data_IF_173005789570
#
_entry.id   IF_173005789570
#
_cell.length_a   1.000
_cell.length_b   1.000
_cell.length_c   1.000
_cell.angle_alpha   90.00
_cell.angle_beta   90.00
_cell.angle_gamma   90.00
#
_symmetry.space_group_name_H-M   'P 1'
#
loop_
_entity.id
_entity.type
_entity.pdbx_description
1 polymer ?
#
# COMPACT_ATOMS: atom_id res chain seq x y z
N UNK A 1 24.20 -15.68 -25.91
CA UNK A 1 23.50 -15.85 -26.73
C UNK A 1 23.13 -14.45 -27.95
N UNK A 2 23.37 -15.42 -29.36
CA UNK A 2 23.39 -13.86 -29.83
C UNK A 2 22.30 -13.40 -30.45
N UNK A 3 21.20 -12.93 -29.77
CA UNK A 3 19.83 -12.64 -30.28
C UNK A 3 19.70 -10.98 -30.65
N UNK A 4 19.48 -10.67 -32.15
CA UNK A 4 19.21 -9.25 -32.19
C UNK A 4 17.89 -8.98 -30.81
N UNK A 5 18.28 -6.99 -30.62
CA UNK A 5 17.05 -6.48 -30.23
C UNK A 5 15.79 -6.88 -30.89
N UNK A 6 15.52 -6.39 -32.12
CA UNK A 6 14.89 -6.56 -32.78
C UNK A 6 13.90 -7.86 -33.05
N UNK A 7 14.51 -9.04 -32.76
CA UNK A 7 13.88 -10.45 -32.74
C UNK A 7 13.14 -10.44 -31.26
N UNK A 8 14.06 -10.02 -30.07
CA UNK A 8 13.16 -10.16 -29.09
C UNK A 8 11.99 -9.52 -28.93
N UNK A 9 11.62 -8.06 -29.44
CA UNK A 9 10.65 -7.28 -29.55
C UNK A 9 9.01 -7.58 -30.70
N UNK A 10 9.79 -7.98 -31.48
CA UNK A 10 9.10 -9.41 -32.42
C UNK A 10 8.05 -10.17 -31.37
N UNK A 11 8.79 -10.84 -30.98
CA UNK A 11 7.87 -12.03 -29.68
C UNK A 11 7.10 -11.17 -29.08
N UNK A 12 7.70 -10.16 -27.80
CA UNK A 12 6.96 -8.61 -27.33
C UNK A 12 5.60 -8.77 -27.79
N UNK A 13 5.54 -8.29 -29.07
CA UNK A 13 4.54 -7.88 -29.80
C UNK A 13 3.68 -9.06 -30.22
N UNK A 14 3.86 -10.55 -30.02
CA UNK A 14 3.28 -11.58 -30.70
C UNK A 14 3.28 -11.85 -32.00
N UNK A 15 3.82 -11.20 -33.05
CA UNK A 15 3.97 -11.63 -34.21
C UNK A 15 5.43 -12.80 -35.21
N UNK A 16 5.81 -12.87 -33.43
CA UNK A 16 6.59 -14.01 -34.37
C UNK A 16 6.43 -14.73 -32.63
N UNK A 17 6.59 -16.52 -32.60
CA UNK A 17 7.31 -17.19 -31.61
C UNK A 17 9.07 -17.88 -32.01
N UNK A 18 9.82 -18.18 -31.08
CA UNK A 18 10.84 -18.62 -30.57
C UNK A 18 10.87 -19.85 -31.56
N UNK A 19 11.42 -20.70 -32.44
CA UNK A 19 11.96 -21.86 -32.47
C UNK A 19 12.08 -22.57 -31.08
N UNK A 20 11.25 -24.46 -31.44
CA UNK A 20 11.82 -25.27 -30.35
C UNK A 20 13.44 -25.17 -29.80
N UNK A 21 14.29 -25.47 -30.52
CA UNK A 21 15.77 -25.51 -29.74
C UNK A 21 16.04 -24.14 -29.53
N UNK A 22 15.41 -23.49 -29.37
CA UNK A 22 15.71 -22.15 -28.89
C UNK A 22 14.90 -22.02 -27.57
N UNK A 23 13.65 -22.44 -27.49
CA UNK A 23 13.16 -22.72 -26.08
C UNK A 23 14.14 -23.58 -25.31
N UNK A 24 14.78 -25.04 -25.51
CA UNK A 24 15.28 -25.56 -24.76
C UNK A 24 16.29 -24.83 -24.03
N UNK A 25 16.89 -24.12 -25.20
CA UNK A 25 17.99 -23.51 -24.30
C UNK A 25 17.96 -22.33 -23.53
N UNK A 26 16.82 -21.53 -23.84
CA UNK A 26 16.24 -20.49 -22.74
C UNK A 26 15.70 -21.59 -21.51
N UNK A 27 15.05 -22.57 -21.32
CA UNK A 27 14.71 -23.35 -20.45
C UNK A 27 16.06 -23.92 -19.61
N UNK A 28 17.13 -24.07 -19.94
CA UNK A 28 18.21 -24.57 -19.61
C UNK A 28 19.22 -22.95 -19.09
N UNK A 29 18.99 -22.07 -19.69
CA UNK A 29 19.21 -20.63 -18.73
C UNK A 29 19.12 -20.35 -17.57
N UNK A 30 17.45 -20.33 -17.41
CA UNK A 30 16.51 -19.95 -16.73
C UNK A 30 15.96 -20.82 -15.77
N UNK A 31 16.49 -21.91 -15.86
CA UNK A 31 15.95 -22.93 -14.74
C UNK A 31 14.65 -23.48 -15.52
N UNK A 32 14.49 -25.31 -15.19
CA UNK A 32 13.31 -26.01 -15.50
C UNK A 32 11.95 -25.34 -15.00
N UNK A 33 11.81 -24.83 -13.97
CA UNK A 33 10.94 -24.10 -13.48
C UNK A 33 9.85 -23.08 -13.57
N UNK A 34 10.82 -22.50 -14.80
CA UNK A 34 9.97 -21.11 -15.14
C UNK A 34 8.61 -21.37 -16.47
N UNK A 35 9.13 -22.31 -16.99
CA UNK A 35 8.70 -22.67 -18.61
C UNK A 35 7.53 -24.18 -18.37
N UNK A 36 7.20 -24.86 -16.69
CA UNK A 36 6.31 -25.45 -16.25
C UNK A 36 5.08 -24.85 -16.89
N UNK A 37 3.98 -26.00 -17.41
CA UNK A 37 2.73 -25.20 -17.65
C UNK A 37 1.62 -25.27 -16.55
N UNK A 38 2.37 -25.84 -14.99
CA UNK A 38 1.73 -25.90 -14.11
C UNK A 38 2.02 -24.15 -13.08
N UNK A 39 2.62 -23.49 -14.07
CA UNK A 39 2.42 -22.30 -13.77
C UNK A 39 1.24 -21.13 -13.90
N UNK A 40 0.15 -21.90 -14.90
CA UNK A 40 -0.78 -22.16 -15.33
C UNK A 40 -2.20 -21.81 -13.83
N UNK A 41 -1.48 -22.24 -12.79
CA UNK A 41 -2.37 -22.06 -11.61
C UNK A 41 -2.02 -21.39 -10.19
N UNK A 42 -0.82 -20.07 -10.98
CA UNK A 42 -0.90 -19.15 -10.65
C UNK A 42 -2.52 -18.33 -10.50
N UNK A 43 -3.21 -18.27 -9.91
CA UNK A 43 -4.63 -17.34 -9.82
C UNK A 43 -4.08 -16.08 -10.22
N UNK A 44 -4.67 -15.93 -11.41
CA UNK A 44 -4.16 -14.85 -12.28
C UNK A 44 -5.45 -13.78 -11.30
N UNK A 45 -5.17 -13.50 -9.92
CA UNK A 45 -5.91 -12.36 -9.53
C UNK A 45 -6.68 -11.05 -10.26
N UNK A 46 -7.66 -11.03 -10.69
CA UNK A 46 -8.09 -10.43 -11.38
C UNK A 46 -7.46 -8.70 -11.10
N UNK A 47 -6.94 -8.05 -12.46
CA UNK A 47 -6.43 -7.00 -11.78
C UNK A 47 -7.14 -5.82 -11.08
N UNK A 48 -6.88 -5.32 -10.20
CA UNK A 48 -7.67 -4.55 -9.56
C UNK A 48 -8.45 -3.21 -9.94
N UNK A 49 -8.72 -2.56 -9.18
CA UNK A 49 -9.32 -1.48 -10.34
C UNK A 49 -8.56 -0.51 -9.90
N UNK A 50 -7.46 -0.40 -8.83
CA UNK A 50 -6.95 0.55 -8.26
C UNK A 50 -5.51 0.24 -9.63
N UNK A 51 -5.06 -1.16 -9.72
CA UNK A 51 -4.03 -1.62 -10.58
C UNK A 51 -4.55 -1.03 -12.36
N UNK A 52 -5.73 -1.50 -12.76
CA UNK A 52 -6.27 -0.51 -14.15
C UNK A 52 -6.09 0.64 -14.21
N UNK A 53 -6.79 1.71 -13.29
CA UNK A 53 -6.69 3.05 -13.02
C UNK A 53 -4.88 3.27 -13.25
N UNK A 54 -4.12 2.61 -12.41
CA UNK A 54 -2.29 3.02 -12.75
C UNK A 54 -2.23 2.61 -13.89
N UNK A 55 -2.54 1.23 -14.31
CA UNK A 55 -2.10 1.03 -15.71
C UNK A 55 -2.49 2.02 -17.13
N UNK A 56 -3.81 2.56 -16.79
CA UNK A 56 -4.31 3.26 -17.79
C UNK A 56 -4.06 4.97 -18.05
N UNK A 57 -3.70 5.27 -16.61
CA UNK A 57 -3.43 6.61 -16.21
C UNK A 57 -1.23 6.75 -16.44
N UNK A 58 -0.42 5.57 -16.82
CA UNK A 58 0.45 5.37 -16.91
C UNK A 58 1.09 5.42 -18.55
N UNK A 59 0.08 4.17 -19.23
CA UNK A 59 -0.10 4.27 -20.65
C UNK A 59 -0.27 5.73 -21.36
N UNK A 60 -1.32 6.03 -20.84
CA UNK A 60 -2.43 7.40 -20.97
C UNK A 60 -1.11 8.84 -20.94
N UNK A 61 0.17 8.49 -20.66
CA UNK A 61 0.93 9.92 -20.36
C UNK A 61 2.28 9.44 -21.04
N UNK A 62 2.18 7.97 -21.66
CA UNK A 62 3.24 7.38 -22.79
C UNK A 62 4.67 6.93 -21.23
N UNK A 63 3.91 6.53 -20.32
CA UNK A 63 5.33 6.31 -19.21
C UNK A 63 5.43 4.84 -19.07
N UNK A 64 6.59 4.53 -19.18
CA UNK A 64 7.36 3.07 -18.62
C UNK A 64 7.21 3.02 -17.23
N UNK A 65 7.34 1.81 -17.26
CA UNK A 65 7.12 1.24 -14.80
C UNK A 65 8.75 2.45 -14.54
N UNK A 66 9.55 1.99 -15.03
CA UNK A 66 10.45 2.67 -14.44
C UNK A 66 10.56 4.63 -14.62
N UNK A 67 10.08 4.88 -15.32
CA UNK A 67 10.34 6.38 -15.23
C UNK A 67 9.12 7.02 -14.25
N UNK A 68 7.76 5.87 -14.40
CA UNK A 68 6.55 6.14 -13.46
C UNK A 68 7.41 6.19 -11.79
N UNK A 69 8.14 4.79 -11.44
CA UNK A 69 8.71 5.07 -10.19
C UNK A 69 9.86 5.98 -9.69
N UNK A 70 10.50 6.33 -10.76
CA UNK A 70 11.76 6.96 -10.32
C UNK A 70 11.01 8.26 -10.07
N UNK A 71 9.64 8.71 -10.77
CA UNK A 71 9.00 10.11 -10.82
C UNK A 71 7.98 9.84 -9.24
N UNK A 72 7.64 9.09 -9.10
CA UNK A 72 7.03 8.61 -7.79
C UNK A 72 7.98 8.63 -6.22
N UNK A 73 9.04 8.47 -6.67
CA UNK A 73 9.92 7.75 -5.68
C UNK A 73 9.97 6.68 -5.14
N UNK A 74 9.34 5.15 -5.78
CA UNK A 74 8.91 4.15 -5.61
C UNK A 74 10.30 3.04 -6.24
N UNK A 75 9.75 1.95 -6.19
CA UNK A 75 10.63 0.71 -6.89
C UNK A 75 9.96 0.59 -7.89
N UNK A 76 10.50 0.10 -8.87
CA UNK A 76 9.62 -0.74 -10.09
C UNK A 76 9.14 -1.53 -9.51
N UNK A 77 9.18 -2.30 -8.71
CA UNK A 77 8.72 -3.43 -8.59
C UNK A 77 6.93 -3.00 -7.94
N UNK A 78 7.00 -2.24 -6.83
CA UNK A 78 5.96 -1.77 -6.17
C UNK A 78 4.92 -1.56 -6.96
N UNK A 79 5.16 -0.55 -8.50
CA UNK A 79 4.17 -0.33 -9.63
C UNK A 79 4.03 -1.63 -10.17
N UNK A 80 4.70 -2.59 -10.21
CA UNK A 80 4.27 -3.93 -11.19
C UNK A 80 3.31 -4.11 -10.15
N UNK A 81 3.47 -4.86 -8.82
CA UNK A 81 2.83 -5.41 -8.17
C UNK A 81 1.38 -4.98 -8.23
N UNK A 82 1.06 -3.58 -7.97
CA UNK A 82 -0.21 -2.85 -8.19
C UNK A 82 -0.81 -3.27 -9.39
N UNK A 83 0.06 -2.62 -10.20
CA UNK A 83 -0.86 -2.88 -12.09
C UNK A 83 -1.10 -4.55 -11.45
N UNK A 84 -0.42 -5.36 -10.97
CA UNK A 84 -0.93 -6.86 -11.34
C UNK A 84 -1.45 -7.45 -10.37
N UNK A 85 -2.35 -6.47 -9.57
CA UNK A 85 -3.27 -6.98 -8.41
C UNK A 85 -2.60 -7.31 -7.28
N UNK A 86 -1.23 -7.81 -7.22
CA UNK A 86 -0.58 -8.25 -6.04
C UNK A 86 -0.50 -7.24 -4.83
N UNK A 87 -0.55 -6.59 -5.08
CA UNK A 87 -0.92 -4.89 -4.03
C UNK A 87 -2.78 -4.43 -4.36
N UNK A 88 -3.44 -5.28 -3.97
CA UNK A 88 -4.63 -4.17 -3.92
C UNK A 88 -4.98 -2.90 -3.41
N UNK A 89 -4.13 -3.12 -2.12
CA UNK A 89 -4.77 -1.90 -1.46
C UNK A 89 -2.86 -1.01 -0.36
N UNK A 90 -2.59 -0.46 -2.02
CA UNK A 90 -1.31 0.35 -1.55
C UNK A 90 -1.61 1.72 -0.73
N UNK A 91 -0.64 2.07 0.33
CA UNK A 91 -0.82 2.48 1.28
C UNK A 91 -0.78 4.33 0.78
N UNK A 92 -1.77 4.69 1.82
CA UNK A 92 -1.88 6.83 1.19
C UNK A 92 -0.85 6.95 0.66
N UNK A 93 0.55 6.99 1.23
CA UNK A 93 1.53 7.96 0.82
C UNK A 93 1.69 7.43 -0.18
N UNK A 94 1.78 6.08 -0.58
CA UNK A 94 2.04 5.44 -2.12
C UNK A 94 0.84 5.79 -3.12
N UNK A 95 -0.21 6.12 -3.06
CA UNK A 95 -1.55 6.73 -3.69
C UNK A 95 -1.08 8.12 -3.82
N UNK A 96 -0.88 8.94 -3.02
CA UNK A 96 -0.35 10.07 -3.61
C UNK A 96 0.63 10.39 -3.95
N UNK A 97 1.88 9.71 -3.86
CA UNK A 97 2.87 9.70 -4.69
C UNK A 97 2.59 9.51 -5.99
N UNK A 98 2.18 8.37 -6.14
CA UNK A 98 1.41 7.91 -7.83
C UNK A 98 0.34 9.01 -8.20
N UNK A 99 -0.45 9.56 -7.73
CA UNK A 99 -1.63 10.71 -8.61
C UNK A 99 -0.74 11.93 -8.55
N UNK A 100 0.33 12.13 -7.71
CA UNK A 100 1.15 13.29 -7.84
C UNK A 100 2.40 13.36 -9.17
N UNK A 101 2.94 12.09 -9.32
CA UNK A 101 3.51 11.82 -10.38
C UNK A 101 2.46 11.11 -11.51
N UNK A 102 1.63 10.87 -11.46
CA UNK A 102 0.67 11.33 -12.46
C UNK A 102 0.21 12.39 -12.74
N UNK A 103 0.12 13.36 -11.96
CA UNK A 103 -0.57 14.54 -12.41
C UNK A 103 -2.28 14.31 -12.72
N UNK A 104 -2.83 13.05 -11.84
CA UNK A 104 -4.62 12.69 -12.30
C UNK A 104 -4.84 12.20 -11.35
N UNK A 105 -6.12 12.77 -11.01
CA UNK A 105 -6.89 12.08 -9.54
C UNK A 105 -7.56 10.58 -9.76
N UNK A 106 -7.08 9.28 -8.72
CA UNK A 106 -8.14 8.52 -8.67
C UNK A 106 -9.47 8.30 -9.47
N UNK A 107 -9.55 7.44 -9.98
CA UNK A 107 -11.19 7.14 -10.40
C UNK A 107 -12.11 6.93 -8.92
N UNK A 108 -13.57 7.30 -9.13
CA UNK A 108 -14.16 7.01 -8.40
C UNK A 108 -14.54 5.10 -8.21
N UNK A 109 -14.14 4.36 -8.68
CA UNK A 109 -14.53 3.00 -8.59
C UNK A 109 -12.95 2.69 -7.85
N UNK A 110 -11.82 2.98 -8.60
CA UNK A 110 -10.44 2.63 -7.91
C UNK A 110 -10.56 2.85 -6.25
N UNK A 111 -11.14 4.17 -6.26
CA UNK A 111 -11.35 4.77 -4.77
C UNK A 111 -12.01 4.05 -3.70
N UNK A 112 -13.18 3.95 -4.13
CA UNK A 112 -14.08 2.69 -3.59
C UNK A 112 -13.79 1.29 -3.33
N UNK A 113 -12.53 0.73 -4.16
CA UNK A 113 -12.26 -0.90 -3.79
C UNK A 113 -11.33 -0.83 -3.25
N UNK A 114 -10.34 0.43 -2.73
CA UNK A 114 -9.14 0.40 -2.14
C UNK A 114 -10.16 1.13 -0.54
N UNK A 115 -11.13 1.85 -0.72
CA UNK A 115 -11.92 1.62 0.58
C UNK A 115 -12.12 0.80 1.39
N UNK A 116 -12.78 -0.23 0.49
CA UNK A 116 -13.50 -1.42 0.83
C UNK A 116 -12.27 -2.39 1.24
N UNK A 117 -11.30 -2.44 0.51
CA UNK A 117 -9.93 -3.39 1.18
C UNK A 117 -9.45 -2.75 2.22
N UNK A 118 -9.40 -1.46 2.04
CA UNK A 118 -8.54 -0.81 3.58
C UNK A 118 -9.77 -1.00 4.83
N UNK A 119 -10.93 -1.58 4.35
CA UNK A 119 -11.80 -1.51 5.62
C UNK A 119 -12.09 -3.20 6.08
N UNK A 120 -11.69 -3.79 7.44
CA UNK A 120 -12.08 -4.76 7.86
C UNK A 120 -13.58 -4.62 8.56
N UNK A 121 -14.12 -6.15 8.02
CA UNK A 121 -15.62 -5.57 8.46
C UNK A 121 -15.62 -5.89 10.04
N UNK A 122 -16.38 -4.93 10.58
CA UNK A 122 -16.60 -4.70 11.97
C UNK A 122 -15.31 -3.52 12.39
N UNK A 123 -13.99 -3.39 11.72
CA UNK A 123 -13.37 -2.17 11.82
C UNK A 123 -13.38 -1.03 11.44
N UNK A 124 -13.37 0.10 11.27
CA UNK A 124 -13.27 1.20 10.87
C UNK A 124 -12.11 1.64 9.94
N UNK A 125 -12.33 2.49 9.21
CA UNK A 125 -11.20 2.50 8.44
C UNK A 125 -10.01 3.21 9.16
N UNK A 126 -8.80 2.93 8.65
CA UNK A 126 -7.26 3.23 9.16
C UNK A 126 -7.21 4.80 8.56
N UNK A 127 -7.62 5.66 9.05
CA UNK A 127 -7.20 7.78 9.18
C UNK A 127 -6.29 8.05 9.81
N UNK A 128 -5.45 8.43 8.79
CA UNK A 128 -4.42 9.38 9.38
C UNK A 128 -4.84 10.90 9.80
N UNK A 129 -4.68 11.53 10.83
CA UNK A 129 -4.49 12.45 11.21
C UNK A 129 -3.38 13.70 12.27
N UNK A 130 -3.35 14.72 11.93
CA UNK A 130 -2.12 15.51 12.92
C UNK A 130 -2.74 15.31 13.98
N UNK A 131 -1.74 14.49 15.24
CA UNK A 131 -2.12 14.90 16.67
C UNK A 131 -1.94 16.49 17.16
N UNK A 132 -1.11 16.98 16.61
CA UNK A 132 -0.63 18.85 16.86
C UNK A 132 -1.70 19.63 16.15
N UNK A 133 -2.64 19.33 15.93
CA UNK A 133 -3.55 20.29 15.39
C UNK A 133 -5.04 20.07 15.65
N UNK A 134 -5.34 20.52 16.57
CA UNK A 134 -7.04 20.33 17.17
C UNK A 134 -7.75 20.11 15.65
N UNK A 135 -7.97 21.05 14.97
CA UNK A 135 -8.70 20.94 14.28
C UNK A 135 -9.16 19.61 13.01
N UNK A 136 -8.01 18.97 13.42
CA UNK A 136 -7.70 17.30 12.70
C UNK A 136 -8.17 15.92 13.70
N UNK A 137 -8.43 16.82 15.14
CA UNK A 137 -8.46 15.74 15.92
C UNK A 137 -10.05 14.49 15.76
N UNK A 138 -10.22 13.08 15.38
CA UNK A 138 -11.65 12.64 15.64
C UNK A 138 -12.34 12.38 16.88
N UNK A 139 -13.32 13.28 16.29
CA UNK A 139 -14.79 12.95 17.44
C UNK A 139 -15.14 11.75 17.42
N UNK A 140 -14.69 10.90 17.32
CA UNK A 140 -15.15 9.16 17.49
C UNK A 140 -14.16 8.42 18.46
N UNK A 141 -15.34 7.43 18.81
CA UNK A 141 -14.86 6.33 19.86
C UNK A 141 -13.73 4.82 18.56
N UNK A 142 -12.30 4.96 18.73
CA UNK A 142 -12.22 3.64 18.20
C UNK A 142 -10.33 3.54 19.14
N UNK A 143 -9.51 3.49 18.28
CA UNK A 143 -8.18 2.57 18.99
C UNK A 143 -7.51 4.02 17.96
N UNK A 144 -6.18 4.68 18.60
CA UNK A 144 -5.18 5.41 17.65
C UNK A 144 -3.77 4.92 18.21
N UNK A 145 -3.03 4.78 16.89
CA UNK A 145 -1.55 5.17 16.83
C UNK A 145 -0.86 6.26 17.35
N UNK A 146 -0.02 6.47 17.50
CA UNK A 146 1.22 7.45 17.61
C UNK A 146 2.64 7.30 17.07
N UNK A 147 3.02 8.20 16.03
CA UNK A 147 4.61 7.72 15.27
C UNK A 147 5.05 8.85 15.64
N UNK A 148 6.55 8.40 15.55
CA UNK A 148 7.44 8.94 15.13
C UNK A 148 8.20 9.62 14.17
N UNK A 149 8.72 10.72 13.67
CA UNK A 149 9.23 10.98 12.39
C UNK A 149 9.93 10.04 11.45
N UNK A 150 9.96 8.43 12.39
CA UNK A 150 10.72 7.27 10.98
C UNK A 150 9.39 6.64 11.00
N UNK A 151 8.22 7.12 11.16
CA UNK A 151 7.15 6.20 10.94
C UNK A 151 6.89 4.87 11.86
N UNK A 152 7.55 5.22 12.88
CA UNK A 152 7.95 3.98 13.69
C UNK A 152 6.73 4.01 15.21
N UNK A 153 5.38 3.17 15.26
CA UNK A 153 4.52 3.22 16.27
C UNK A 153 5.49 3.31 17.69
N UNK A 154 4.82 4.48 18.55
CA UNK A 154 5.34 4.28 19.70
C UNK A 154 4.84 4.61 21.09
N UNK A 155 3.26 4.89 20.57
CA UNK A 155 2.25 4.61 21.46
C UNK A 155 0.77 3.96 20.68
N UNK A 156 0.13 3.38 21.44
CA UNK A 156 -1.23 3.24 21.34
C UNK A 156 -2.25 3.46 22.37
N UNK A 157 -3.64 3.84 22.16
CA UNK A 157 -4.82 3.91 23.25
C UNK A 157 -5.75 3.99 22.30
N UNK A 158 -6.64 4.05 23.17
CA UNK A 158 -8.02 3.51 22.76
C UNK A 158 -9.00 4.88 23.51
N UNK A 159 -9.53 5.32 23.26
CA UNK A 159 -11.12 6.39 23.66
C UNK A 159 -12.47 6.06 23.24
N UNK A 160 -13.11 6.45 24.36
CA UNK A 160 -14.35 6.61 23.56
C UNK A 160 -14.83 7.77 22.55
N UNK A 161 -14.09 8.61 22.59
CA UNK A 161 -13.81 9.64 22.00
C UNK A 161 -12.49 10.24 21.67
N UNK A 162 -11.56 9.94 20.64
CA UNK A 162 -10.55 10.52 20.68
C UNK A 162 -9.55 11.81 20.93
N UNK A 163 -10.34 12.47 20.57
CA UNK A 163 -10.34 14.15 20.53
C UNK A 163 -9.98 14.24 21.83
N UNK A 164 -11.46 13.90 23.39
CA UNK A 164 -11.01 14.51 24.67
C UNK A 164 -9.98 13.61 25.15
N UNK A 165 -9.14 12.37 24.79
CA UNK A 165 -8.25 11.91 25.51
C UNK A 165 -6.97 12.71 24.64
N UNK A 166 -6.83 12.96 23.65
CA UNK A 166 -5.68 13.65 23.29
C UNK A 166 -5.52 15.08 23.83
N UNK A 167 -6.55 15.67 24.26
CA UNK A 167 -6.75 16.69 25.33
C UNK A 167 -5.57 16.43 26.73
N UNK A 168 -5.95 15.23 27.12
CA UNK A 168 -5.35 14.76 28.15
C UNK A 168 -3.67 14.34 27.92
N UNK A 169 -3.58 14.36 26.80
CA UNK A 169 -1.61 14.01 26.17
C UNK A 169 -1.66 15.61 25.73
N UNK A 170 -2.18 16.45 25.56
CA UNK A 170 -1.44 17.71 25.01
C UNK A 170 -0.08 18.36 26.43
N UNK A 171 -0.54 17.97 27.44
CA UNK A 171 0.37 18.54 28.38
C UNK A 171 1.48 17.68 28.52
N UNK A 172 1.70 16.25 28.01
CA UNK A 172 2.94 15.26 28.77
C UNK A 172 4.10 15.49 27.99
N UNK A 173 5.14 15.23 28.28
CA UNK A 173 6.11 15.86 27.54
C UNK A 173 6.44 14.70 26.38
N UNK A 174 6.11 13.86 26.39
CA UNK A 174 6.24 12.11 25.22
C UNK A 174 5.51 13.05 24.23
N UNK A 175 4.06 13.83 24.65
CA UNK A 175 3.18 14.37 23.18
C UNK A 175 3.99 14.68 22.14
N UNK A 176 4.81 15.82 22.69
CA UNK A 176 5.40 17.04 22.10
C UNK A 176 5.90 16.06 20.39
N UNK A 177 6.51 16.86 19.50
CA UNK A 177 7.44 16.91 18.80
C UNK A 177 9.00 17.13 19.37
N UNK A 178 10.00 16.49 18.77
CA UNK A 178 10.02 15.33 17.66
C UNK A 178 9.69 13.48 18.10
N UNK A 179 9.12 13.33 19.47
CA UNK A 179 8.61 12.39 19.87
C UNK A 179 7.42 12.02 18.82
N UNK A 180 6.14 12.45 18.87
CA UNK A 180 5.25 12.04 17.91
C UNK A 180 5.26 13.06 17.43
N UNK A 181 5.22 12.61 15.82
CA UNK A 181 5.16 13.45 14.87
C UNK A 181 3.66 13.44 14.07
N UNK A 182 3.21 12.00 13.81
CA UNK A 182 1.94 11.67 13.38
C UNK A 182 1.12 10.80 14.16
N UNK A 183 -0.05 10.88 13.59
CA UNK A 183 -0.71 9.81 13.88
C UNK A 183 -1.86 9.21 13.36
N UNK A 184 -2.44 7.81 13.59
CA UNK A 184 -3.81 7.69 12.66
C UNK A 184 -4.88 6.75 13.55
N UNK A 185 -5.97 6.23 13.23
CA UNK A 185 -6.86 5.77 13.90
C UNK A 185 -8.23 5.16 13.41
N UNK A 186 -8.32 4.00 14.09
CA UNK A 186 -9.64 3.61 13.46
C UNK A 186 -10.92 3.56 14.19
N UNK A 187 -11.81 4.28 13.71
CA UNK A 187 -13.16 4.39 14.13
C UNK A 187 -13.67 2.84 14.58
N UNK A 188 -14.09 2.56 16.25
CA UNK A 188 -14.69 1.12 16.56
C UNK A 188 -15.67 1.76 17.43
N UNK A 189 -16.85 1.89 16.98
CA UNK A 189 -17.76 1.92 18.22
C UNK A 189 -18.09 0.97 19.70
N UNK A 190 -18.21 -0.49 19.25
CA UNK A 190 -18.06 -1.27 20.17
C UNK A 190 -17.11 -1.70 20.56
N UNK A 191 -17.31 -1.31 22.47
CA UNK A 191 -16.67 -1.33 23.19
C UNK A 191 -15.39 -2.85 23.18
N UNK A 192 -16.11 -3.65 23.21
CA UNK A 192 -15.70 -4.94 23.59
C UNK A 192 -14.34 -5.13 22.50
N UNK A 193 -14.94 -4.86 20.94
CA UNK A 193 -13.83 -5.07 20.18
C UNK A 193 -12.57 -4.02 19.97
N UNK A 194 -13.31 -2.65 20.38
CA UNK A 194 -12.09 -1.78 20.52
C UNK A 194 -10.95 -1.43 21.54
N UNK A 195 -11.33 -2.76 22.70
CA UNK A 195 -10.54 -3.40 23.91
C UNK A 195 -9.96 -4.06 23.33
N UNK A 196 -10.56 -5.45 22.97
CA UNK A 196 -9.59 -6.47 22.49
C UNK A 196 -8.43 -5.86 21.09
N UNK A 197 -8.81 -4.79 20.25
CA UNK A 197 -8.15 -4.29 19.37
C UNK A 197 -6.58 -3.50 19.98
N UNK A 198 -7.14 -2.85 20.81
CA UNK A 198 -5.94 -2.06 21.67
C UNK A 198 -4.76 -3.30 21.84
N UNK A 199 -5.70 -4.15 22.71
CA UNK A 199 -4.67 -5.24 23.44
C UNK A 199 -3.70 -6.04 22.30
N UNK A 200 -4.32 -6.53 21.21
CA UNK A 200 -3.68 -6.68 20.13
C UNK A 200 -2.49 -5.92 19.65
N UNK A 201 -2.99 -4.89 19.35
CA UNK A 201 -1.69 -3.42 18.72
C UNK A 201 -0.72 -3.93 19.64
N UNK A 202 -0.64 -3.42 21.40
CA UNK A 202 0.13 -3.56 22.29
C UNK A 202 0.38 -4.73 22.34
N UNK A 203 0.06 -5.93 22.50
CA UNK A 203 0.79 -7.36 22.00
C UNK A 203 1.61 -7.52 21.08
N UNK A 204 0.73 -7.07 19.65
CA UNK A 204 2.10 -6.74 19.06
C UNK A 204 3.48 -6.06 18.92
N UNK A 205 3.37 -4.81 19.54
CA UNK A 205 4.49 -3.76 19.35
C UNK A 205 5.31 -4.24 20.39
N UNK A 206 5.22 -5.36 21.24
CA UNK A 206 6.01 -6.27 22.45
C UNK A 206 6.71 -5.37 23.16
N UNK A 207 8.07 -5.29 23.23
CA UNK A 207 8.84 -4.03 24.35
C UNK A 207 9.06 -2.75 23.20
N UNK A 208 8.70 -2.35 22.49
CA UNK A 208 9.28 -1.44 21.66
C UNK A 208 7.63 -0.24 20.90
N UNK A 209 6.80 -0.71 22.00
CA UNK A 209 5.80 -0.10 22.27
C UNK A 209 6.48 1.24 23.48
N UNK A 210 7.51 2.38 23.61
CA UNK A 210 7.95 2.71 24.92
C UNK A 210 7.06 4.67 24.85
N UNK A 211 6.27 4.00 25.65
CA UNK A 211 5.42 5.12 26.43
C UNK A 211 4.19 4.49 27.13
#
# INVERSE_FOLDING_TARGET
>A
MNVKRGTVSNWEAKWASPSEPRLTKLVGILGDGILSADSASAEVEAPSAVGQWLKKAREGKGLTLNELATRAHLGPATIYYIESGKTRAPGRKTIEALQDALGSRMDSDASRELKLDTTIEGLGEFRDFNPHERGEWPSAAGVYVFYDRSERPIYVGKSKNIAERLNDHVDKFWFRRPIVESASYAAIPEAKLRGQVETLLIKFMKSNAVL
#
